data_IF_762383998982
#
_entry.id   IF_762383998982
#
_cell.length_a   1.000
_cell.length_b   1.000
_cell.length_c   1.000
_cell.angle_alpha   90.00
_cell.angle_beta   90.00
_cell.angle_gamma   90.00
#
_symmetry.space_group_name_H-M   'P 1'
#
loop_
_entity.id
_entity.type
_entity.pdbx_description
1 polymer ?
#
# COMPACT_ATOMS: atom_id res chain seq x y z
N UNK A 1 -62.36 16.87 -30.74
CA UNK A 1 -61.75 15.54 -29.96
C UNK A 1 -61.80 15.37 -28.88
N UNK A 2 -61.67 14.56 -27.87
CA UNK A 2 -62.24 14.38 -26.54
C UNK A 2 -60.97 14.75 -26.00
N UNK A 3 -60.02 14.60 -24.95
CA UNK A 3 -61.32 15.07 -23.44
C UNK A 3 -60.39 15.12 -22.21
N UNK A 4 -60.25 16.09 -20.91
CA UNK A 4 -59.92 15.37 -19.64
C UNK A 4 -58.93 15.30 -19.42
N UNK A 5 -58.32 15.59 -18.03
CA UNK A 5 -57.18 15.06 -17.34
C UNK A 5 -56.49 15.56 -16.22
N UNK A 6 -57.02 16.61 -15.90
CA UNK A 6 -56.84 17.10 -14.30
C UNK A 6 -56.77 16.05 -12.76
N UNK A 7 -55.61 15.84 -12.28
CA UNK A 7 -55.46 16.23 -10.55
C UNK A 7 -54.12 16.01 -10.21
N UNK A 8 -54.33 16.59 -9.01
CA UNK A 8 -52.61 17.20 -7.97
C UNK A 8 -52.42 16.10 -6.66
N UNK A 9 -51.46 16.74 -6.20
CA UNK A 9 -51.52 16.52 -4.55
C UNK A 9 -50.43 15.08 -3.89
N UNK A 10 -49.82 15.71 -2.99
CA UNK A 10 -49.11 14.62 -2.22
C UNK A 10 -48.07 14.29 -2.38
N UNK A 11 -46.73 15.19 -2.13
CA UNK A 11 -46.15 15.62 -0.99
C UNK A 11 -45.84 14.34 0.51
N UNK A 12 -44.51 13.75 0.54
CA UNK A 12 -44.24 13.28 1.69
C UNK A 12 -42.61 13.95 1.64
N UNK A 13 -41.68 14.99 2.77
CA UNK A 13 -41.36 14.92 2.83
C UNK A 13 -40.96 14.28 4.18
N UNK A 14 -39.89 13.83 3.97
CA UNK A 14 -39.16 13.03 5.40
C UNK A 14 -38.36 13.82 6.09
N UNK A 15 -38.93 14.66 7.65
CA UNK A 15 -38.25 14.91 8.58
C UNK A 15 -37.58 13.62 9.43
N UNK A 16 -36.15 14.01 8.96
CA UNK A 16 -34.94 13.61 10.40
C UNK A 16 -35.06 14.98 11.44
N UNK A 17 -35.52 15.36 12.65
CA UNK A 17 -34.60 15.85 13.30
C UNK A 17 -33.75 15.78 14.42
N UNK A 18 -32.98 16.74 14.59
CA UNK A 18 -32.11 16.60 15.62
C UNK A 18 -32.60 16.28 17.27
N UNK A 19 -32.09 15.13 17.78
CA UNK A 19 -32.02 15.32 19.23
C UNK A 19 -30.27 15.68 19.79
N UNK A 20 -30.74 16.97 20.74
CA UNK A 20 -29.65 17.23 21.45
C UNK A 20 -30.35 17.24 22.45
N UNK A 21 -29.60 16.83 23.54
CA UNK A 21 -30.17 16.65 25.09
C UNK A 21 -28.79 17.46 25.70
N UNK A 22 -29.32 18.42 26.62
CA UNK A 22 -28.31 18.65 27.45
C UNK A 22 -28.76 18.41 28.71
N UNK A 23 -27.81 17.73 29.50
CA UNK A 23 -28.37 17.32 31.02
C UNK A 23 -27.25 17.43 32.25
N UNK A 24 -27.39 18.19 33.28
CA UNK A 24 -26.10 18.22 33.62
C UNK A 24 -26.28 17.49 34.81
N UNK A 25 -25.09 16.86 35.96
CA UNK A 25 -25.64 16.89 37.58
C UNK A 25 -24.59 15.38 38.02
N UNK A 26 -23.27 16.00 38.35
CA UNK A 26 -23.02 15.23 39.45
C UNK A 26 -23.52 15.01 40.61
N UNK A 27 -22.67 14.20 41.30
CA UNK A 27 -22.46 12.70 42.08
C UNK A 27 -22.79 12.01 43.06
N UNK A 28 -22.60 10.61 42.93
CA UNK A 28 -22.41 9.62 44.31
C UNK A 28 -21.83 8.15 43.90
N UNK A 29 -21.37 7.40 44.66
CA UNK A 29 -20.32 7.97 45.95
C UNK A 29 -19.51 6.69 46.01
N UNK A 30 -18.45 6.98 47.17
CA UNK A 30 -17.30 5.62 47.40
C UNK A 30 -18.13 4.58 47.81
N UNK A 31 -16.99 3.04 47.42
CA UNK A 31 -16.56 1.85 48.08
C UNK A 31 -15.56 1.54 47.90
N UNK A 32 -14.75 1.08 49.00
CA UNK A 32 -13.83 0.54 48.95
C UNK A 32 -13.92 -0.75 48.70
N UNK A 33 -13.09 -1.71 48.24
CA UNK A 33 -12.66 -2.67 48.88
C UNK A 33 -11.34 -3.34 48.58
N UNK A 34 -9.94 -3.51 49.25
CA UNK A 34 -8.76 -4.03 48.82
C UNK A 34 -9.18 -5.35 48.85
N UNK A 35 -7.84 -6.33 47.99
CA UNK A 35 -7.57 -7.19 47.82
C UNK A 35 -6.56 -7.45 47.04
N UNK A 36 -5.52 -7.94 47.59
CA UNK A 36 -3.62 -7.93 47.39
C UNK A 36 -3.11 -8.90 46.46
N UNK A 37 -2.30 -8.74 45.15
CA UNK A 37 -1.26 -9.44 45.18
C UNK A 37 -1.55 -10.48 44.10
N UNK A 38 -0.24 -10.64 43.12
CA UNK A 38 -0.33 -11.95 42.36
C UNK A 38 0.50 -12.69 42.51
N UNK A 39 -0.36 -14.09 41.49
CA UNK A 39 0.35 -14.89 41.45
C UNK A 39 1.33 -15.11 40.22
N UNK A 40 2.26 -15.63 40.11
CA UNK A 40 3.17 -15.94 38.78
C UNK A 40 3.38 -16.86 38.41
N UNK A 41 3.15 -18.05 37.35
CA UNK A 41 3.22 -19.55 37.65
C UNK A 41 4.33 -19.53 36.35
N UNK A 42 5.50 -20.10 36.47
CA UNK A 42 6.69 -20.93 35.72
C UNK A 42 6.52 -22.11 35.50
N UNK A 43 5.71 -22.94 34.72
CA UNK A 43 6.19 -24.58 34.68
C UNK A 43 7.19 -24.56 33.57
N UNK A 44 8.75 -25.28 34.51
CA UNK A 44 9.27 -26.11 33.99
C UNK A 44 9.57 -27.46 33.51
N UNK A 45 9.97 -27.66 32.64
CA UNK A 45 10.32 -29.45 32.29
C UNK A 45 11.47 -30.08 32.01
N UNK A 46 11.93 -30.68 32.96
CA UNK A 46 12.86 -31.46 33.25
C UNK A 46 13.30 -32.62 32.15
N UNK A 47 14.90 -32.55 31.79
CA UNK A 47 15.59 -33.50 30.95
C UNK A 47 15.26 -35.21 31.84
N UNK A 48 15.05 -36.05 30.94
CA UNK A 48 15.09 -37.46 30.88
C UNK A 48 14.65 -38.30 29.41
N UNK A 49 15.63 -38.77 28.67
CA UNK A 49 16.90 -39.56 29.55
C UNK A 49 17.46 -39.76 27.70
N UNK A 50 17.89 -41.38 27.83
CA UNK A 50 18.48 -41.68 26.07
C UNK A 50 17.98 -42.71 25.54
N UNK A 51 17.62 -42.83 24.42
CA UNK A 51 18.04 -44.15 23.38
C UNK A 51 17.77 -44.25 22.48
N UNK A 52 17.54 -44.52 21.45
CA UNK A 52 18.13 -45.55 20.21
C UNK A 52 18.32 -44.74 18.83
N UNK A 53 19.36 -45.19 17.96
CA UNK A 53 20.03 -45.03 17.11
C UNK A 53 18.77 -45.82 15.67
N UNK A 54 18.23 -44.72 14.57
CA UNK A 54 18.33 -45.31 13.55
C UNK A 54 18.66 -44.26 12.52
N UNK A 55 19.31 -45.49 10.71
CA UNK A 55 20.20 -44.36 10.25
C UNK A 55 19.63 -43.81 9.38
N UNK A 56 19.41 -42.48 9.46
CA UNK A 56 18.58 -41.79 7.96
C UNK A 56 19.61 -41.71 6.98
N UNK A 57 19.15 -42.48 5.50
CA UNK A 57 19.45 -42.01 4.53
C UNK A 57 19.98 -40.73 4.25
N UNK A 58 21.34 -40.83 3.41
CA UNK A 58 21.82 -39.32 2.95
C UNK A 58 21.03 -39.08 1.65
N UNK A 59 20.30 -37.75 2.22
CA UNK A 59 19.88 -36.75 1.31
C UNK A 59 21.03 -36.08 0.20
N UNK A 60 20.93 -35.91 -1.12
CA UNK A 60 21.69 -35.27 -1.80
C UNK A 60 22.08 -33.87 -1.62
N UNK A 61 23.04 -33.63 -1.47
CA UNK A 61 23.97 -31.95 -1.29
C UNK A 61 22.93 -30.92 -1.54
N UNK A 62 23.02 -30.00 -0.57
CA UNK A 62 22.01 -28.74 -0.46
C UNK A 62 23.25 -28.05 -1.06
N UNK A 63 22.98 -27.64 -2.62
CA UNK A 63 23.59 -26.70 -2.91
C UNK A 63 23.99 -25.78 -2.69
N UNK A 64 24.80 -24.62 -2.00
CA UNK A 64 24.73 -23.38 -1.62
C UNK A 64 24.42 -22.52 -2.46
N UNK A 65 23.38 -21.69 -2.86
CA UNK A 65 23.03 -20.82 -3.85
C UNK A 65 24.40 -20.22 -3.36
N UNK A 66 25.00 -19.34 -3.93
CA UNK A 66 25.66 -17.86 -4.08
C UNK A 66 24.95 -17.39 -3.45
N UNK A 67 24.99 -16.66 -2.54
CA UNK A 67 24.21 -15.44 -2.30
C UNK A 67 24.63 -13.96 -2.73
N UNK A 68 24.53 -13.37 -3.66
CA UNK A 68 24.61 -12.67 -3.92
C UNK A 68 25.06 -11.38 -2.84
N UNK A 69 26.06 -11.15 -2.47
CA UNK A 69 26.10 -10.13 -1.46
C UNK A 69 25.85 -8.73 -1.56
N UNK A 70 25.02 -8.32 -0.78
CA UNK A 70 23.96 -6.93 -1.07
C UNK A 70 25.24 -5.99 -0.45
N UNK A 71 25.26 -4.32 -1.16
CA UNK A 71 26.16 -3.65 -0.94
C UNK A 71 25.54 -2.24 -0.51
N UNK A 72 26.01 -1.58 0.34
CA UNK A 72 25.61 0.25 -0.03
C UNK A 72 26.44 0.97 -0.48
N UNK A 73 25.64 1.57 -1.64
CA UNK A 73 25.67 2.01 -2.47
C UNK A 73 26.08 3.99 -2.71
N UNK A 74 27.07 4.77 -2.77
CA UNK A 74 26.69 6.10 -3.02
C UNK A 74 26.00 6.26 -4.18
N UNK A 75 24.42 7.62 -4.63
CA UNK A 75 24.34 7.84 -6.01
C UNK A 75 25.57 7.70 -7.26
N UNK A 76 26.61 8.03 -6.92
CA UNK A 76 27.50 7.78 -7.79
C UNK A 76 28.04 6.81 -8.19
N UNK A 77 27.82 5.53 -7.07
CA UNK A 77 28.27 4.51 -7.68
C UNK A 77 27.28 3.54 -8.20
N UNK A 78 26.14 4.07 -7.88
CA UNK A 78 24.81 3.98 -8.80
C UNK A 78 24.63 4.16 -10.04
N UNK A 79 24.87 5.63 -10.27
CA UNK A 79 24.98 5.78 -11.87
C UNK A 79 26.64 5.20 -12.67
N UNK A 80 27.42 4.57 -11.57
CA UNK A 80 28.42 4.03 -12.79
C UNK A 80 28.08 2.33 -12.82
N UNK A 81 27.32 1.69 -11.98
CA UNK A 81 26.90 0.83 -12.35
C UNK A 81 25.69 0.64 -13.03
N UNK A 82 24.65 1.95 -13.05
CA UNK A 82 23.73 1.76 -14.16
C UNK A 82 24.10 2.20 -15.68
N UNK A 83 25.35 1.85 -16.27
CA UNK A 83 25.83 2.56 -17.79
C UNK A 83 25.58 1.73 -18.63
N UNK A 84 25.66 0.42 -18.17
CA UNK A 84 24.80 -0.86 -19.43
C UNK A 84 23.10 0.19 -19.60
N UNK A 85 22.72 -0.88 -20.49
CA UNK A 85 20.93 -0.40 -20.80
C UNK A 85 20.41 -0.92 -19.63
N UNK A 86 20.70 -1.98 -18.68
CA UNK A 86 19.07 -2.88 -18.62
C UNK A 86 18.79 -1.96 -17.28
N UNK A 87 17.03 -2.82 -17.32
CA UNK A 87 16.07 -2.50 -16.32
C UNK A 87 16.71 -2.06 -15.34
N UNK A 88 16.28 -0.82 -14.74
CA UNK A 88 16.44 -0.79 -12.94
C UNK A 88 15.37 -0.30 -12.33
N UNK A 89 15.52 -0.94 -11.12
CA UNK A 89 14.06 -0.81 -9.80
C UNK A 89 15.30 -0.12 -8.68
N UNK A 90 14.13 1.05 -8.92
CA UNK A 90 14.38 2.25 -7.53
C UNK A 90 13.40 1.65 -6.77
N UNK A 91 13.40 1.02 -5.23
CA UNK A 91 12.45 1.02 -4.41
C UNK A 91 12.81 1.84 -3.05
N UNK A 92 11.89 2.53 -2.21
CA UNK A 92 12.29 3.31 -0.95
C UNK A 92 11.11 4.18 -0.95
N UNK A 93 11.26 4.46 0.82
CA UNK A 93 10.01 5.30 1.04
C UNK A 93 9.16 6.38 0.27
N UNK A 94 8.35 7.15 0.87
CA UNK A 94 8.03 8.31 0.35
C UNK A 94 8.99 9.22 1.15
N UNK A 95 9.50 10.61 0.12
CA UNK A 95 10.41 11.26 0.53
C UNK A 95 12.29 10.71 0.65
N UNK A 96 12.51 9.74 0.77
CA UNK A 96 13.88 9.11 0.79
C UNK A 96 14.40 9.62 -0.67
N UNK A 97 14.40 10.67 -1.64
CA UNK A 97 14.82 11.21 -2.38
C UNK A 97 15.24 9.87 -4.26
N UNK A 98 14.42 8.51 -4.01
CA UNK A 98 13.91 7.75 -5.15
C UNK A 98 14.01 9.02 -6.66
N UNK A 99 12.63 9.26 -6.33
CA UNK A 99 12.65 10.07 -7.78
C UNK A 99 14.31 10.97 -8.04
N UNK A 100 14.76 11.59 -7.31
CA UNK A 100 15.62 12.49 -8.06
C UNK A 100 16.96 11.20 -8.63
N UNK A 101 17.20 10.04 -7.75
CA UNK A 101 17.63 9.32 -8.72
C UNK A 101 17.40 8.80 -9.57
N UNK A 102 16.30 8.62 -9.62
CA UNK A 102 15.71 8.23 -11.11
C UNK A 102 16.34 9.19 -12.50
N UNK A 103 15.69 10.37 -12.20
CA UNK A 103 15.64 11.53 -12.86
C UNK A 103 17.60 11.55 -13.28
N UNK A 104 18.48 11.37 -12.28
CA UNK A 104 19.99 11.35 -12.76
C UNK A 104 20.12 10.37 -13.33
N UNK A 105 20.04 9.53 -13.28
CA UNK A 105 20.04 7.65 -14.43
C UNK A 105 19.64 8.07 -15.71
N UNK A 106 18.18 8.83 -15.58
CA UNK A 106 17.69 9.23 -16.89
C UNK A 106 18.75 10.18 -17.67
N UNK A 107 18.86 11.48 -17.13
CA UNK A 107 19.63 12.58 -17.61
C UNK A 107 20.89 12.14 -17.93
N UNK A 108 21.64 10.60 -17.52
CA UNK A 108 23.00 10.70 -17.95
C UNK A 108 22.86 9.55 -18.50
N UNK A 109 21.99 8.20 -18.45
CA UNK A 109 22.14 7.57 -19.50
C UNK A 109 21.24 6.85 -20.98
N UNK A 110 19.90 8.11 -20.56
CA UNK A 110 18.82 8.07 -21.20
C UNK A 110 17.67 6.97 -20.35
N UNK A 111 16.27 6.70 -20.64
CA UNK A 111 15.90 5.65 -20.33
C UNK A 111 14.11 6.32 -20.37
N UNK A 112 13.14 5.42 -19.68
CA UNK A 112 11.68 6.04 -19.45
C UNK A 112 11.72 5.68 -17.89
N UNK A 113 11.00 6.29 -17.11
CA UNK A 113 10.90 6.67 -15.90
C UNK A 113 9.41 5.99 -15.58
N UNK A 114 9.54 5.02 -15.08
CA UNK A 114 8.32 4.30 -14.83
C UNK A 114 7.66 4.39 -13.64
N UNK A 115 6.07 4.73 -13.33
CA UNK A 115 5.86 4.51 -11.65
C UNK A 115 5.30 3.59 -11.26
N UNK A 116 6.30 3.58 -10.02
CA UNK A 116 5.51 1.56 -9.11
C UNK A 116 5.07 2.29 -7.64
N UNK A 117 4.47 3.35 -7.79
CA UNK A 117 3.50 4.08 -6.92
C UNK A 117 1.97 4.01 -6.92
N UNK A 118 1.02 3.18 -6.33
CA UNK A 118 -0.53 3.12 -6.50
C UNK A 118 -1.38 3.99 -6.20
N UNK A 119 -0.46 5.09 -5.94
CA UNK A 119 -1.77 6.20 -5.28
C UNK A 119 -1.30 7.41 -6.60
N UNK A 120 0.08 7.92 -7.32
CA UNK A 120 0.88 8.24 -8.36
C UNK A 120 -0.07 8.19 -9.68
N UNK A 121 -0.44 7.01 -9.87
CA UNK A 121 -1.50 6.34 -11.13
C UNK A 121 -2.29 7.54 -11.39
N UNK A 122 -3.15 8.02 -10.32
CA UNK A 122 -4.56 8.46 -10.07
C UNK A 122 -4.69 10.14 -10.99
N UNK A 123 -5.19 10.70 -11.84
CA UNK A 123 -5.19 11.50 -12.15
C UNK A 123 -4.99 12.72 -11.36
N UNK A 124 -6.57 12.94 -10.58
CA UNK A 124 -6.94 13.32 -9.30
C UNK A 124 -5.85 14.33 -8.76
N UNK A 125 -4.96 13.50 -8.10
CA UNK A 125 -3.84 14.11 -7.11
C UNK A 125 -2.54 14.22 -7.67
N UNK A 126 -2.21 15.53 -8.21
CA UNK A 126 -0.59 15.17 -8.56
C UNK A 126 0.62 15.73 -7.79
N UNK A 127 -0.15 17.21 -6.86
CA UNK A 127 1.08 17.59 -5.41
C UNK A 127 1.04 16.34 -4.49
N UNK A 128 -0.78 16.34 -4.28
CA UNK A 128 -0.33 15.34 -2.66
C UNK A 128 0.26 14.01 -3.15
N UNK A 129 0.00 13.55 -4.13
CA UNK A 129 1.02 11.94 -4.30
C UNK A 129 2.14 12.67 -4.87
N UNK A 130 2.45 13.65 -4.67
CA UNK A 130 4.26 13.66 -5.08
C UNK A 130 4.71 13.16 -6.28
N UNK A 131 3.77 13.40 -7.77
CA UNK A 131 3.83 13.06 -9.06
C UNK A 131 5.20 14.25 -9.65
N UNK A 132 5.86 14.00 -10.15
CA UNK A 132 7.00 14.49 -11.04
C UNK A 132 6.63 16.32 -11.21
N UNK A 133 7.65 17.08 -11.29
CA UNK A 133 7.25 18.23 -12.00
C UNK A 133 6.73 18.74 -13.03
N UNK A 134 6.01 19.24 -13.94
CA UNK A 134 5.52 19.12 -15.33
C UNK A 134 6.88 19.77 -16.20
N UNK A 135 8.18 20.65 -15.26
CA UNK A 135 9.39 20.79 -15.76
C UNK A 135 9.69 19.25 -16.41
N UNK A 136 10.23 18.22 -15.40
CA UNK A 136 10.35 16.85 -14.90
C UNK A 136 9.64 16.32 -16.14
N UNK A 137 8.30 16.24 -15.97
CA UNK A 137 8.09 15.82 -17.69
C UNK A 137 7.87 15.72 -18.63
N UNK A 138 8.30 17.30 -18.82
CA UNK A 138 8.68 17.91 -20.27
C UNK A 138 10.35 17.33 -20.58
N UNK A 139 11.14 17.28 -19.26
CA UNK A 139 12.69 17.55 -19.78
C UNK A 139 13.10 15.51 -20.03
N UNK A 140 11.93 14.35 -19.28
CA UNK A 140 12.30 13.23 -19.79
C UNK A 140 11.39 12.72 -19.88
N UNK A 141 11.16 11.13 -20.42
CA UNK A 141 10.25 10.53 -20.63
C UNK A 141 9.48 9.78 -19.09
N UNK A 142 8.43 10.15 -18.53
CA UNK A 142 7.82 9.56 -17.67
C UNK A 142 6.73 8.70 -18.14
N UNK A 143 6.17 7.20 -17.14
CA UNK A 143 5.24 7.00 -17.73
C UNK A 143 4.38 6.12 -16.29
N UNK A 144 3.08 6.11 -16.80
CA UNK A 144 2.10 5.31 -15.70
C UNK A 144 1.86 7.02 -14.37
N UNK A 145 1.93 7.86 -14.33
CA UNK A 145 1.69 9.19 -13.60
C UNK A 145 0.08 9.66 -14.06
N UNK A 146 -0.35 9.59 -13.37
CA UNK A 146 -1.70 10.37 -13.73
C UNK A 146 -2.56 10.01 -14.25
N UNK A 147 -2.65 8.03 -15.14
CA UNK A 147 -3.08 7.99 -15.93
C UNK A 147 -4.83 7.43 -16.30
N UNK A 148 -5.10 6.80 -14.65
CA UNK A 148 -6.20 6.63 -14.36
C UNK A 148 -7.03 7.25 -13.68
N UNK A 149 -8.59 7.95 -13.92
CA UNK A 149 -9.16 8.43 -13.29
C UNK A 149 -9.71 8.03 -11.70
N UNK A 150 -9.85 9.09 -11.01
CA UNK A 150 -9.63 8.31 -9.54
C UNK A 150 -10.89 7.88 -9.00
N UNK A 151 -11.95 7.68 -9.80
CA UNK A 151 -12.90 6.72 -9.65
C UNK A 151 -12.84 5.05 -10.00
N UNK A 152 -12.05 4.79 -10.81
CA UNK A 152 -11.45 3.65 -11.52
C UNK A 152 -10.85 2.79 -10.97
N UNK A 153 -11.15 1.81 -10.59
CA UNK A 153 -10.77 0.32 -9.62
C UNK A 153 -9.21 -0.53 -10.77
N UNK A 154 -8.07 0.50 -9.87
CA UNK A 154 -6.62 0.35 -10.15
C UNK A 154 -6.18 -1.21 -9.37
N UNK A 155 -5.29 -1.67 -9.67
CA UNK A 155 -5.31 -3.55 -9.17
C UNK A 155 -3.16 -3.62 -9.37
N UNK A 156 -2.78 -3.79 -8.78
CA UNK A 156 -1.35 -4.62 -9.13
C UNK A 156 -1.59 -5.26 -10.54
N UNK A 157 -2.50 -5.97 -10.68
CA UNK A 157 -2.68 -6.98 -12.12
C UNK A 157 -2.71 -6.23 -13.16
N UNK A 158 -3.57 -4.74 -12.53
CA UNK A 158 -3.84 -3.43 -14.05
C UNK A 158 -2.46 -2.80 -14.11
N UNK A 159 -1.76 -2.56 -13.36
CA UNK A 159 -0.64 -1.92 -13.01
C UNK A 159 0.38 -2.90 -13.47
N UNK A 160 0.34 -4.11 -14.03
CA UNK A 160 1.75 -4.74 -14.58
C UNK A 160 1.28 -5.00 -15.69
N UNK A 161 -0.15 -4.95 -16.35
CA UNK A 161 -0.50 -4.85 -17.77
C UNK A 161 -0.25 -3.66 -18.12
N UNK A 162 -0.10 -2.40 -17.67
CA UNK A 162 0.25 -1.33 -18.13
C UNK A 162 1.57 -1.02 -17.97
N UNK A 163 2.16 -1.75 -17.41
CA UNK A 163 3.11 -1.90 -17.06
C UNK A 163 4.34 -2.94 -18.51
N UNK A 164 3.93 -3.74 -18.79
CA UNK A 164 4.14 -4.39 -19.90
C UNK A 164 4.94 -4.07 -20.95
N UNK A 165 3.97 -3.27 -21.93
CA UNK A 165 4.68 -2.35 -22.73
C UNK A 165 6.19 -1.79 -22.73
N UNK A 166 6.13 -1.20 -21.01
CA UNK A 166 7.54 -0.39 -21.43
C UNK A 166 8.51 -1.02 -20.30
N UNK A 167 8.34 -2.53 -20.36
CA UNK A 167 9.40 -3.61 -20.07
C UNK A 167 10.31 -4.00 -21.54
N UNK A 168 9.29 -3.38 -23.06
CA UNK A 168 10.22 -3.59 -24.08
C UNK A 168 11.03 -2.43 -24.54
N UNK A 169 11.21 -1.08 -23.73
CA UNK A 169 12.05 -0.29 -23.65
C UNK A 169 13.64 -0.81 -23.67
N UNK A 170 14.36 -0.44 -23.85
CA UNK A 170 16.09 -1.05 -23.66
C UNK A 170 16.51 -0.96 -21.90
N UNK A 171 16.03 0.27 -21.62
CA UNK A 171 16.14 1.08 -19.96
C UNK A 171 15.11 1.65 -19.45
N UNK A 172 14.23 0.67 -19.05
CA UNK A 172 12.91 1.56 -18.35
C UNK A 172 13.59 1.33 -16.62
N UNK A 173 12.90 2.74 -15.95
CA UNK A 173 13.91 2.76 -14.97
C UNK A 173 12.01 2.86 -13.78
N UNK A 174 12.21 1.81 -13.36
CA UNK A 174 11.11 1.54 -12.28
C UNK A 174 10.81 1.93 -10.80
N UNK A 175 10.50 2.96 -10.46
CA UNK A 175 10.62 4.08 -9.02
C UNK A 175 9.41 3.77 -8.65
N UNK A 176 9.82 3.99 -7.61
CA UNK A 176 8.08 3.74 -6.46
C UNK A 176 8.43 3.29 -5.02
N UNK A 177 7.14 3.57 -4.34
CA UNK A 177 7.04 2.80 -2.90
C UNK A 177 6.10 2.00 -2.64
N UNK A 178 5.30 1.43 -4.05
CA UNK A 178 4.84 0.44 -3.76
C UNK A 178 5.49 -1.13 -3.76
N UNK A 179 5.61 -1.95 -2.60
CA UNK A 179 6.43 -3.31 -2.30
C UNK A 179 5.61 -4.57 -3.33
N UNK A 180 4.40 -3.73 -3.16
CA UNK A 180 3.56 -5.33 -3.99
C UNK A 180 4.16 -5.27 -5.09
N UNK A 181 4.32 -4.05 -5.92
CA UNK A 181 4.20 -3.67 -6.79
C UNK A 181 5.49 -4.42 -7.60
N UNK A 182 6.61 -3.99 -6.86
CA UNK A 182 7.77 -4.35 -6.92
C UNK A 182 8.00 -6.11 -6.73
N UNK A 183 7.21 -6.44 -6.10
CA UNK A 183 6.70 -7.97 -5.41
C UNK A 183 6.29 -8.96 -6.65
N UNK A 184 5.16 -8.80 -7.25
CA UNK A 184 4.80 -8.73 -8.50
C UNK A 184 5.55 -8.93 -9.65
N UNK A 185 6.13 -7.93 -9.98
CA UNK A 185 7.14 -7.73 -11.26
C UNK A 185 8.20 -8.75 -11.08
N UNK A 186 8.77 -9.02 -9.74
CA UNK A 186 10.25 -9.60 -10.02
C UNK A 186 9.71 -10.99 -9.25
N UNK A 187 8.64 -11.62 -8.27
CA UNK A 187 8.44 -13.04 -7.70
C UNK A 187 7.15 -13.59 -9.16
N UNK A 188 6.35 -12.51 -9.49
CA UNK A 188 5.51 -12.87 -10.43
C UNK A 188 4.20 -12.54 -9.21
N UNK A 189 3.10 -12.81 -10.26
CA UNK A 189 1.58 -12.58 -9.62
C UNK A 189 0.75 -14.15 -9.49
N UNK A 190 -0.19 -14.29 -8.78
CA UNK A 190 -1.27 -15.26 -9.14
C UNK A 190 -2.14 -14.70 -9.64
N UNK A 191 -2.55 -15.25 -11.01
CA UNK A 191 -3.95 -14.93 -12.11
C UNK A 191 -4.98 -15.87 -11.47
N UNK A 192 -5.64 -14.99 -10.58
CA UNK A 192 -7.03 -15.45 -10.00
C UNK A 192 -8.25 -14.70 -10.91
N UNK A 193 -8.80 -15.26 -11.22
CA UNK A 193 -10.22 -14.49 -12.14
C UNK A 193 -10.77 -13.36 -11.19
N UNK A 194 -11.70 -12.87 -11.45
CA UNK A 194 -12.36 -11.41 -10.85
C UNK A 194 -13.25 -12.05 -10.12
N UNK A 195 -13.48 -11.96 -8.75
CA UNK A 195 -14.29 -11.86 -7.66
C UNK A 195 -15.80 -11.24 -8.29
N UNK A 196 -17.01 -11.92 -7.84
CA UNK A 196 -18.26 -11.40 -8.60
C UNK A 196 -18.02 -10.33 -6.52
N UNK A 197 -18.44 -9.41 -7.47
CA UNK A 197 -18.89 -8.01 -6.51
C UNK A 197 -19.78 -8.89 -5.05
N UNK A 198 -20.95 -9.71 -5.54
CA UNK A 198 -21.84 -9.94 -4.42
C UNK A 198 -21.55 -10.45 -3.05
N UNK A 199 -19.90 -11.42 -3.54
CA UNK A 199 -19.23 -12.27 -2.53
C UNK A 199 -18.13 -11.14 -1.76
N UNK A 200 -17.64 -10.13 -2.23
CA UNK A 200 -17.05 -9.17 -1.49
C UNK A 200 -18.62 -8.26 -0.88
N UNK A 201 -19.62 -7.98 -0.91
CA UNK A 201 -20.57 -7.14 -0.18
C UNK A 201 -20.77 -8.51 0.92
N UNK A 202 -20.79 -9.70 0.13
CA UNK A 202 -21.22 -10.56 1.58
C UNK A 202 -20.10 -11.05 2.68
N UNK A 203 -19.05 -10.78 2.32
CA UNK A 203 -18.01 -10.88 3.40
C UNK A 203 -17.81 -9.50 3.83
N UNK A 204 -17.85 -8.15 3.51
CA UNK A 204 -17.98 -6.94 4.28
C UNK A 204 -18.94 -7.02 5.31
N UNK A 205 -20.15 -7.74 4.62
CA UNK A 205 -21.21 -8.12 5.64
C UNK A 205 -20.91 -8.54 6.97
N UNK A 206 -20.52 -9.57 6.55
CA UNK A 206 -19.86 -10.62 7.34
C UNK A 206 -19.29 -9.93 8.77
N UNK A 207 -18.13 -9.56 8.04
CA UNK A 207 -17.25 -8.91 9.10
C UNK A 207 -17.19 -7.62 9.76
N UNK A 208 -18.47 -7.13 9.46
CA UNK A 208 -19.04 -5.98 9.89
C UNK A 208 -19.77 -6.43 11.25
N UNK A 209 -20.74 -7.94 11.09
CA UNK A 209 -21.46 -8.55 12.26
C UNK A 209 -21.26 -9.67 12.93
N UNK A 210 -20.06 -10.51 12.30
CA UNK A 210 -19.64 -11.49 12.80
C UNK A 210 -18.05 -11.17 13.43
N UNK A 211 -17.18 -10.04 13.01
CA UNK A 211 -15.91 -9.85 13.28
C UNK A 211 -14.99 -10.71 11.59
N UNK A 212 -14.26 -10.35 11.07
CA UNK A 212 -13.69 -11.34 10.28
C UNK A 212 -12.48 -12.45 11.04
N UNK A 213 -12.54 -12.84 12.27
CA UNK A 213 -12.26 -14.22 12.88
C UNK A 213 -13.28 -15.15 12.06
N UNK A 214 -14.75 -14.96 12.01
CA UNK A 214 -15.71 -16.16 11.48
C UNK A 214 -15.38 -16.76 10.34
N UNK A 215 -14.90 -15.53 9.19
CA UNK A 215 -14.32 -15.71 7.81
C UNK A 215 -12.96 -16.74 8.28
N UNK A 216 -11.88 -16.57 8.88
CA UNK A 216 -11.25 -17.07 9.20
C UNK A 216 -10.82 -18.48 9.33
N UNK A 217 -11.63 -18.79 10.22
CA UNK A 217 -12.41 -19.99 10.63
C UNK A 217 -13.36 -20.90 9.08
N UNK A 218 -13.63 -20.20 8.21
CA UNK A 218 -13.64 -20.65 6.91
C UNK A 218 -12.57 -21.18 6.10
N UNK A 219 -11.31 -20.85 5.81
CA UNK A 219 -10.65 -20.72 5.26
C UNK A 219 -9.96 -22.49 5.43
N UNK A 220 -9.32 -22.43 4.16
CA UNK A 220 -8.16 -23.90 3.87
C UNK A 220 -7.07 -23.58 5.28
N UNK A 221 -6.60 -24.75 6.27
CA UNK A 221 -5.11 -24.93 6.50
C UNK A 221 -4.05 -24.38 6.01
N UNK A 222 -3.47 -24.58 4.79
CA UNK A 222 -2.93 -23.81 4.05
C UNK A 222 -2.62 -22.03 3.74
N UNK A 223 -3.62 -22.00 3.15
CA UNK A 223 -4.15 -20.17 3.07
C UNK A 223 -3.87 -19.52 5.09
N UNK A 224 -4.56 -20.28 5.71
CA UNK A 224 -4.85 -19.64 7.28
C UNK A 224 -3.54 -19.92 7.66
N UNK A 225 -2.69 -20.73 7.32
CA UNK A 225 -1.24 -20.95 7.78
C UNK A 225 -0.05 -19.93 7.07
N UNK A 226 -0.62 -19.22 6.16
CA UNK A 226 0.11 -18.29 5.54
C UNK A 226 -0.01 -16.95 5.20
N UNK A 227 -1.37 -16.62 5.78
CA UNK A 227 -1.79 -15.08 5.85
C UNK A 227 -2.11 -14.53 7.47
N UNK A 228 -1.52 -13.33 7.04
CA UNK A 228 -1.99 -12.34 8.68
C UNK A 228 -3.31 -12.62 9.36
N UNK A 229 -3.51 -13.09 9.92
CA UNK A 229 -4.81 -13.15 10.95
C UNK A 229 -5.31 -12.07 10.83
N UNK A 230 -4.72 -10.65 11.51
CA UNK A 230 -4.91 -9.53 12.49
C UNK A 230 -5.34 -8.45 11.47
N UNK A 231 -5.62 -9.46 9.68
CA UNK A 231 -5.30 -8.01 8.73
C UNK A 231 -6.66 -8.54 7.77
N UNK A 232 -8.09 -8.08 8.17
CA UNK A 232 -9.44 -7.98 7.64
C UNK A 232 -9.40 -8.47 6.46
N UNK A 233 -8.89 -7.26 5.80
CA UNK A 233 -8.19 -7.36 3.99
C UNK A 233 -7.82 -8.31 3.82
N UNK A 234 -6.96 -9.26 3.64
CA UNK A 234 -6.22 -10.61 3.99
C UNK A 234 -7.05 -11.68 4.04
N UNK A 235 -7.59 -11.50 5.19
CA UNK A 235 -8.86 -12.70 5.30
C UNK A 235 -9.89 -13.00 4.20
N UNK A 236 -10.72 -11.73 4.33
CA UNK A 236 -11.64 -11.84 3.16
C UNK A 236 -11.29 -11.47 2.17
N UNK A 237 -10.11 -11.33 1.74
CA UNK A 237 -9.41 -11.86 0.08
C UNK A 237 -9.40 -13.28 0.15
N UNK A 238 -8.66 -13.66 1.16
CA UNK A 238 -8.52 -15.03 1.51
C UNK A 238 -10.13 -16.16 0.83
N UNK A 239 -11.15 -15.77 1.53
CA UNK A 239 -12.44 -15.61 1.70
C UNK A 239 -13.00 -15.67 0.36
N UNK A 240 -12.83 -14.23 -0.31
CA UNK A 240 -13.42 -14.38 -1.54
C UNK A 240 -12.82 -15.36 -2.95
N UNK A 241 -11.36 -15.57 -2.29
CA UNK A 241 -11.20 -16.67 -3.63
C UNK A 241 -11.76 -17.64 -3.59
N UNK A 242 -11.46 -18.31 -1.78
CA UNK A 242 -11.74 -19.73 -1.90
C UNK A 242 -13.51 -20.11 -2.23
N UNK A 243 -14.44 -18.92 -1.95
CA UNK A 243 -15.83 -19.29 -1.75
C UNK A 243 -16.45 -19.08 -3.08
N UNK A 244 -15.45 -18.31 -4.36
CA UNK A 244 -15.72 -18.13 -5.34
C UNK A 244 -15.54 -18.97 -6.48
N UNK A 245 -14.29 -19.44 -6.00
CA UNK A 245 -13.40 -20.42 -7.16
C UNK A 245 -13.53 -21.53 -6.71
N UNK A 246 -14.07 -21.96 -5.47
CA UNK A 246 -13.42 -23.36 -4.67
C UNK A 246 -12.07 -24.19 -4.22
N UNK A 247 -11.35 -23.00 -4.61
CA UNK A 247 -10.00 -23.92 -3.98
C UNK A 247 -9.59 -22.71 -3.81
N UNK A 248 -8.64 -23.07 -2.99
CA UNK A 248 -7.01 -22.34 -2.23
C UNK A 248 -6.75 -21.22 -2.59
N UNK A 249 -6.57 -20.03 -1.38
CA UNK A 249 -5.67 -18.71 -1.96
C UNK A 249 -3.98 -19.42 -2.23
N UNK A 250 -3.81 -19.99 -1.20
CA UNK A 250 -2.26 -21.45 -1.15
C UNK A 250 -2.29 -21.92 -2.45
N UNK A 251 -3.23 -22.59 -2.97
CA UNK A 251 -2.89 -23.06 -3.96
C UNK A 251 -2.50 -22.56 -5.77
N UNK A 252 -3.48 -21.35 -5.51
CA UNK A 252 -3.51 -20.42 -6.82
C UNK A 252 -2.28 -19.74 -6.41
N UNK A 253 -1.46 -19.23 -5.39
CA UNK A 253 -0.08 -18.97 -5.33
C UNK A 253 0.78 -20.00 -5.35
N UNK A 254 0.90 -21.09 -5.28
CA UNK A 254 1.87 -22.20 -5.72
C UNK A 254 1.62 -22.43 -7.26
N UNK A 255 0.89 -21.85 -7.92
CA UNK A 255 0.71 -22.22 -9.26
C UNK A 255 1.13 -20.29 -9.80
N UNK A 256 1.31 -19.25 -9.13
CA UNK A 256 2.60 -18.22 -9.75
C UNK A 256 3.45 -18.42 -11.35
N UNK A 257 2.56 -18.02 -11.99
CA UNK A 257 3.37 -17.61 -13.15
C UNK A 257 4.66 -16.75 -13.11
N UNK A 258 5.81 -16.97 -14.25
CA UNK A 258 7.12 -16.37 -14.25
C UNK A 258 6.56 -14.93 -13.96
N UNK A 259 7.90 -14.37 -13.29
CA UNK A 259 8.25 -12.89 -13.20
C UNK A 259 8.13 -12.28 -14.37
N UNK A 260 7.78 -10.94 -14.49
CA UNK A 260 7.80 -10.55 -15.99
C UNK A 260 8.98 -9.59 -15.84
N UNK A 261 10.02 -9.62 -14.78
CA UNK A 261 11.27 -8.69 -15.19
C UNK A 261 11.59 -9.60 -13.54
N UNK A 262 12.88 -10.71 -13.95
CA UNK A 262 13.10 -11.30 -12.66
C UNK A 262 14.28 -10.09 -12.07
N UNK A 263 14.51 -9.89 -10.94
CA UNK A 263 15.37 -9.54 -10.03
C UNK A 263 16.98 -9.84 -10.80
N UNK A 264 17.21 -10.92 -10.91
CA UNK A 264 18.58 -11.37 -11.52
C UNK A 264 18.84 -10.32 -13.00
N UNK A 265 17.88 -9.73 -14.06
CA UNK A 265 18.11 -9.46 -14.63
C UNK A 265 17.50 -7.89 -14.59
N UNK A 266 18.03 -7.44 -13.09
CA UNK A 266 18.17 -5.43 -13.15
C UNK A 266 18.90 -5.29 -12.31
N UNK A 267 19.00 -3.86 -12.50
CA UNK A 267 19.60 -3.12 -11.60
C UNK A 267 18.90 -2.64 -10.16
N UNK A 268 18.87 -3.56 -9.47
CA UNK A 268 17.73 -3.67 -8.32
C UNK A 268 18.17 -2.43 -7.26
N UNK A 269 17.91 -1.54 -6.38
CA UNK A 269 18.05 -0.77 -5.45
C UNK A 269 17.09 -0.39 -4.50
N UNK A 270 17.42 -0.66 -3.64
CA UNK A 270 16.80 -0.10 -2.43
C UNK A 270 16.99 1.33 -1.51
N UNK A 271 16.54 2.95 -2.18
CA UNK A 271 17.12 4.03 -1.06
C UNK A 271 16.64 3.89 0.45
N UNK A 272 17.79 3.51 0.58
CA UNK A 272 17.13 3.69 2.34
C UNK A 272 17.95 5.58 2.53
N UNK A 273 17.48 5.85 3.75
CA UNK A 273 17.27 7.70 4.15
C UNK A 273 17.39 7.80 6.10
N UNK A 274 18.79 7.69 6.57
CA UNK A 274 18.59 8.04 8.37
C UNK A 274 16.72 8.30 8.69
N UNK A 275 16.30 8.19 9.93
CA UNK A 275 15.18 8.39 10.48
C UNK A 275 14.79 9.88 10.12
N UNK A 276 15.75 10.53 11.15
CA UNK A 276 15.40 11.87 11.40
C UNK A 276 15.29 12.78 10.32
N UNK A 277 15.98 12.49 9.34
CA UNK A 277 16.36 13.21 7.89
C UNK A 277 15.18 12.68 7.29
N UNK A 278 14.73 11.66 7.02
CA UNK A 278 13.31 11.11 6.87
C UNK A 278 12.34 12.30 7.53
N UNK A 279 11.85 12.14 8.29
CA UNK A 279 11.19 12.72 9.03
C UNK A 279 10.52 14.07 8.84
N UNK A 280 12.05 14.61 8.84
CA UNK A 280 12.61 16.40 8.56
C UNK A 280 11.76 16.22 6.71
N UNK A 281 12.26 15.59 6.00
CA UNK A 281 12.09 15.64 4.47
C UNK A 281 10.73 15.54 4.42
N UNK A 282 9.52 14.77 4.78
CA UNK A 282 8.43 14.39 4.68
C UNK A 282 8.02 15.85 5.42
N UNK A 283 7.97 16.42 6.54
CA UNK A 283 7.49 17.86 6.77
C UNK A 283 7.65 19.07 5.73
N UNK A 284 8.80 19.39 5.52
CA UNK A 284 9.25 19.93 4.72
C UNK A 284 8.42 19.97 2.80
N UNK A 285 7.90 18.88 2.91
CA UNK A 285 8.01 18.23 1.30
C UNK A 285 6.22 18.88 1.35
N UNK A 286 5.28 18.79 2.42
CA UNK A 286 4.01 18.87 2.77
C UNK A 286 3.66 20.67 2.57
N UNK A 287 4.86 21.40 3.45
CA UNK A 287 5.13 22.49 3.68
C UNK A 287 5.58 23.37 2.03
N UNK A 288 6.02 22.41 1.01
CA UNK A 288 6.40 22.93 -0.09
C UNK A 288 5.30 22.58 -0.84
N UNK A 289 4.29 21.72 -0.57
CA UNK A 289 3.30 21.21 -1.52
C UNK A 289 2.24 22.21 -1.24
N UNK A 290 2.07 22.83 0.12
CA UNK A 290 1.09 24.20 -0.03
C UNK A 290 1.44 25.25 -0.45
N UNK A 291 3.01 25.77 -1.00
CA UNK A 291 3.14 26.89 -1.85
C UNK A 291 3.52 26.54 -2.85
N UNK A 292 3.20 24.93 -3.39
CA UNK A 292 3.12 24.81 -5.09
C UNK A 292 1.18 24.95 -5.39
N UNK A 293 0.34 25.15 -4.41
CA UNK A 293 -1.10 25.11 -4.55
C UNK A 293 -2.00 23.82 -4.40
N UNK A 294 -1.30 23.20 -3.25
CA UNK A 294 -1.89 21.88 -3.03
C UNK A 294 -3.49 22.01 -2.44
N UNK A 295 -4.03 23.18 -2.25
CA UNK A 295 -5.22 23.64 -1.28
C UNK A 295 -6.29 23.91 -2.93
N UNK A 296 -5.26 24.54 -3.99
CA UNK A 296 -6.34 24.77 -4.97
C UNK A 296 -6.25 22.79 -5.50
N UNK A 297 -5.09 22.38 -5.78
CA UNK A 297 -5.50 20.74 -5.90
C UNK A 297 -7.29 20.16 -4.88
N UNK A 298 -6.73 20.53 -3.65
CA UNK A 298 -7.86 20.03 -3.19
C UNK A 298 -9.52 20.21 -3.02
N UNK A 299 -9.37 21.37 -3.61
CA UNK A 299 -10.25 22.83 -4.17
C UNK A 299 -11.18 22.25 -5.36
N UNK A 300 -10.33 21.68 -6.44
CA UNK A 300 -10.90 21.17 -7.83
C UNK A 300 -11.96 19.80 -7.82
N UNK A 301 -10.59 19.22 -6.60
CA UNK A 301 -10.95 17.89 -6.59
C UNK A 301 -12.55 17.66 -5.26
N UNK A 302 -12.83 18.28 -4.73
CA UNK A 302 -13.79 18.93 -3.90
C UNK A 302 -15.21 18.06 -4.42
N UNK A 303 -15.58 18.65 -5.81
CA UNK A 303 -16.90 18.75 -6.11
C UNK A 303 -17.34 17.16 -6.16
N UNK A 304 -16.21 16.03 -6.69
CA UNK A 304 -16.17 15.08 -7.49
C UNK A 304 -15.67 13.67 -6.02
N UNK A 305 -15.29 14.70 -5.19
CA UNK A 305 -14.98 13.50 -3.87
C UNK A 305 -15.85 12.43 -2.94
N UNK A 306 -15.62 11.10 -2.92
CA UNK A 306 -16.43 10.38 -2.33
C UNK A 306 -15.24 9.70 -1.63
N UNK A 307 -15.47 9.37 -0.08
CA UNK A 307 -14.74 8.56 0.77
C UNK A 307 -14.23 7.19 -0.13
N UNK A 308 -15.47 6.67 -1.19
CA UNK A 308 -15.16 5.10 -1.77
C UNK A 308 -14.62 4.90 -2.84
N UNK A 309 -13.94 6.32 -3.32
CA UNK A 309 -12.95 5.88 -4.51
C UNK A 309 -11.80 5.77 -4.14
N UNK A 310 -10.76 5.07 -5.49
CA UNK A 310 -9.72 4.78 -5.42
C UNK A 310 -8.05 5.72 -4.94
N UNK A 311 -8.80 7.06 -5.70
CA UNK A 311 -7.83 7.97 -5.41
C UNK A 311 -8.13 8.61 -4.23
N UNK A 312 -9.45 9.09 -3.44
CA UNK A 312 -9.04 9.24 -1.94
C UNK A 312 -8.52 8.59 -0.95
N UNK A 313 -8.05 7.35 -1.19
CA UNK A 313 -6.96 6.70 -0.37
C UNK A 313 -5.34 7.68 -0.63
N UNK A 314 -4.94 8.28 -0.99
CA UNK A 314 -4.50 9.44 -0.83
C UNK A 314 -4.07 10.28 0.42
N UNK A 315 -3.04 9.81 1.01
CA UNK A 315 -2.74 10.42 2.50
C UNK A 315 -3.15 12.05 2.25
N UNK A 316 -4.23 12.13 3.08
CA UNK A 316 -4.26 13.63 3.44
C UNK A 316 -5.50 14.41 2.33
N UNK A 317 -6.04 13.40 1.41
CA UNK A 317 -6.68 13.95 0.57
C UNK A 317 -8.10 14.31 1.81
N UNK A 318 -8.76 13.49 2.33
CA UNK A 318 -9.71 13.24 3.77
C UNK A 318 -9.82 14.94 4.02
N UNK A 319 -8.24 14.93 4.95
CA UNK A 319 -7.70 16.13 5.78
C UNK A 319 -7.98 17.37 4.99
N UNK A 320 -7.37 17.43 4.14
CA UNK A 320 -7.20 18.98 3.23
C UNK A 320 -8.76 19.06 3.03
N UNK A 321 -9.56 18.15 2.57
CA UNK A 321 -11.16 18.49 2.04
C UNK A 321 -11.64 19.21 3.38
N UNK A 322 -11.91 17.90 4.63
CA UNK A 322 -12.25 18.21 5.99
C UNK A 322 -11.57 19.80 6.29
N UNK A 323 -10.49 20.14 5.87
CA UNK A 323 -10.33 21.84 6.36
C UNK A 323 -10.71 22.66 4.79
N UNK A 324 -10.95 22.51 4.14
CA UNK A 324 -11.92 23.48 3.21
C UNK A 324 -13.48 22.92 3.07
N UNK A 325 -14.15 22.86 3.87
CA UNK A 325 -15.53 22.51 4.56
C UNK A 325 -15.58 23.04 5.61
N UNK A 326 -14.39 23.65 6.59
CA UNK A 326 -14.41 24.28 7.58
C UNK A 326 -14.60 22.72 8.77
N UNK A 327 -14.33 21.85 9.04
CA UNK A 327 -14.49 20.95 10.02
C UNK A 327 -13.07 20.68 10.79
N UNK A 328 -11.88 21.31 10.29
CA UNK A 328 -10.37 21.56 10.93
C UNK A 328 -9.80 22.90 10.58
N UNK A 329 -8.67 23.26 11.23
CA UNK A 329 -7.90 24.01 10.64
C UNK A 329 -7.09 23.29 9.75
N UNK A 330 -5.89 24.45 9.18
CA UNK A 330 -5.21 24.06 8.20
C UNK A 330 -4.06 23.23 9.04
N UNK A 331 -3.83 23.76 10.26
CA UNK A 331 -2.42 23.39 11.08
C UNK A 331 -2.88 21.62 11.85
N UNK A 332 -4.12 21.67 11.93
CA UNK A 332 -4.85 20.59 12.42
C UNK A 332 -4.77 19.36 11.24
N UNK A 333 -4.89 20.02 10.04
CA UNK A 333 -4.58 19.05 8.34
C UNK A 333 -3.34 18.57 8.51
N UNK A 334 -2.24 20.00 8.60
CA UNK A 334 -0.96 19.38 8.63
C UNK A 334 -0.29 18.46 9.57
N UNK A 335 -0.60 18.61 10.60
CA UNK A 335 -0.10 17.98 11.53
C UNK A 335 -0.44 16.32 10.98
N UNK A 336 -1.75 16.14 10.85
CA UNK A 336 -3.29 14.47 10.77
C UNK A 336 -2.00 13.85 9.29
N UNK A 337 -1.64 14.81 8.52
CA UNK A 337 -1.38 14.09 7.35
C UNK A 337 0.41 13.99 7.09
N UNK A 338 0.72 14.89 8.76
CA UNK A 338 2.45 14.45 8.53
C UNK A 338 2.53 13.40 9.22
N UNK A 339 1.65 13.22 9.99
CA UNK A 339 1.61 11.88 11.03
C UNK A 339 1.68 10.59 10.31
N UNK A 340 0.53 10.49 9.58
CA UNK A 340 -0.09 9.56 8.41
C UNK A 340 0.63 9.03 7.26
N UNK A 341 1.52 10.33 6.67
CA UNK A 341 2.70 10.08 5.98
C UNK A 341 3.99 9.44 6.81
N UNK A 342 4.55 9.77 8.01
CA UNK A 342 5.29 8.60 9.18
C UNK A 342 5.20 8.09 8.73
N UNK A 343 3.68 7.22 9.53
CA UNK A 343 3.69 5.73 9.58
C UNK A 343 3.59 5.16 8.63
N UNK A 344 3.27 5.45 7.01
CA UNK A 344 3.12 5.07 5.95
C UNK A 344 4.68 4.84 5.23
N UNK A 345 5.79 6.21 5.60
CA UNK A 345 6.65 5.38 5.38
C UNK A 345 7.93 4.72 6.36
N UNK A 346 6.80 4.44 7.69
CA UNK A 346 7.48 3.47 8.51
C UNK A 346 7.53 2.08 7.98
N UNK A 347 5.95 1.85 7.53
CA UNK A 347 5.61 0.81 7.02
C UNK A 347 5.97 0.16 5.40
N UNK A 348 6.23 0.88 4.73
CA UNK A 348 7.48 0.90 3.70
C UNK A 348 8.21 0.64 3.90
N UNK A 349 9.09 1.15 5.00
CA UNK A 349 10.68 0.56 5.20
C UNK A 349 10.25 -0.79 5.67
N UNK A 350 9.16 -1.26 6.73
CA UNK A 350 9.24 -2.39 7.35
C UNK A 350 9.35 -3.54 5.99
N UNK A 351 7.99 -3.41 4.92
CA UNK A 351 8.28 -3.99 4.03
C UNK A 351 9.61 -4.66 3.24
N UNK A 352 10.45 -3.16 2.97
CA UNK A 352 11.49 -3.26 2.17
C UNK A 352 12.61 -4.17 2.54
N UNK A 353 12.84 -4.07 3.81
CA UNK A 353 13.16 -4.96 5.02
C UNK A 353 13.44 -5.98 4.64
N UNK A 354 11.62 -6.60 5.13
CA UNK A 354 11.45 -8.16 5.14
C UNK A 354 11.58 -8.48 3.66
N UNK A 355 11.85 -7.82 3.08
CA UNK A 355 11.21 -8.78 0.86
C UNK A 355 11.84 -8.25 0.26
N UNK A 356 13.18 -6.89 0.47
CA UNK A 356 14.22 -6.42 -0.62
C UNK A 356 15.60 -6.64 0.04
N UNK A 357 15.82 -7.87 1.17
CA UNK A 357 16.89 -7.94 1.41
C UNK A 357 17.81 -8.65 0.69
N UNK A 358 17.61 -8.83 -0.18
CA UNK A 358 18.78 -8.97 -1.92
C UNK A 358 19.25 -8.05 -2.69
N UNK A 359 18.44 -6.88 -2.11
CA UNK A 359 18.42 -5.71 -3.08
C UNK A 359 19.82 -4.71 -2.41
N UNK A 360 20.40 -4.17 -3.50
CA UNK A 360 21.41 -2.91 -3.06
C UNK A 360 21.07 -2.11 -2.39
N UNK A 361 21.32 -1.53 -1.44
CA UNK A 361 20.99 -0.82 -0.40
C UNK A 361 21.77 0.68 -1.04
N UNK A 362 20.65 1.99 -1.22
CA UNK A 362 21.88 3.30 -1.52
C UNK A 362 21.19 3.97 -0.57
N UNK A 363 22.51 4.88 -0.23
CA UNK A 363 22.25 6.13 0.95
C UNK A 363 22.34 7.48 -0.21
N UNK A 364 21.17 8.44 0.07
CA UNK A 364 21.16 9.94 -0.47
C UNK A 364 21.02 11.12 0.38
#
# INVERSE_FOLDING_TARGET
>A
MQAVGERAHQSLAGNFQQHTIIGRGRPLGCCLAHVTSPVRFCVGAQNVGKGRRLQSGASPGRTKRQGMATETLTADAVLARTADPAPVLIAGPTASGKSALALRIAERHGGVIVNADALQVFSDWRLLTARPSAADEAALPHALYGHVPGDTPYSVGRWLADLDPHLAHPRPIIVGGTGLYFAALTEGLAEIPPIPASVRETATRRIAEEGHAALLNELDRATAARIDHANPARVQRAWEVLTATGRPLADWQAQTGPARLPRGAAHAFVVQTDREALLSRISRRFDLMLDAGLLEEARSNLPNYSQDRPSSKAIGATELLAHLQGAMTLDEARERIVIATRQYAKRQRTWFRARMGTWNSVTL
#
